data_IF_563736067510
#
_entry.id   IF_563736067510
#
_cell.length_a   1.000
_cell.length_b   1.000
_cell.length_c   1.000
_cell.angle_alpha   90.00
_cell.angle_beta   90.00
_cell.angle_gamma   90.00
#
_symmetry.space_group_name_H-M   'P 1'
#
loop_
_entity.id
_entity.type
_entity.pdbx_description
1 polymer ?
#
# COMPACT_ATOMS: atom_id res chain seq x y z
N UNK A 1 -13.73 -18.84 5.90
CA UNK A 1 -14.74 -17.72 4.53
C UNK A 1 -13.33 -16.65 4.22
N UNK A 2 -12.11 -17.45 3.16
CA UNK A 2 -11.91 -16.47 2.63
C UNK A 2 -12.52 -15.06 2.39
N UNK A 3 -11.66 -14.22 3.20
CA UNK A 3 -11.87 -12.45 3.10
C UNK A 3 -11.13 -11.78 2.13
N UNK A 4 -11.21 -11.00 1.41
CA UNK A 4 -10.81 -10.43 0.68
C UNK A 4 -10.43 -8.67 0.03
N UNK A 5 -9.67 -7.84 0.33
CA UNK A 5 -9.48 -6.81 0.50
C UNK A 5 -8.90 -5.93 -0.59
N UNK A 6 -9.44 -4.35 -0.63
CA UNK A 6 -9.21 -4.14 -2.34
C UNK A 6 -8.31 -3.17 -2.21
N UNK A 7 -7.29 -3.46 -2.70
CA UNK A 7 -6.10 -2.60 -3.07
C UNK A 7 -5.77 -1.90 -3.90
N UNK A 8 -4.99 -0.91 -4.13
CA UNK A 8 -4.29 0.45 -5.38
C UNK A 8 -3.30 -0.62 -5.91
N UNK A 9 -3.52 -0.72 -7.58
CA UNK A 9 -2.43 -1.21 -8.38
C UNK A 9 -1.52 0.09 -8.55
N UNK A 10 -1.79 0.98 -8.13
CA UNK A 10 -0.33 2.15 -8.10
C UNK A 10 0.60 1.73 -7.06
N UNK A 11 0.73 0.78 -6.22
CA UNK A 11 1.81 0.21 -4.92
C UNK A 11 2.60 -0.87 -5.60
N UNK A 12 2.34 -1.48 -6.90
CA UNK A 12 2.47 -2.37 -7.76
C UNK A 12 3.76 -1.36 -8.32
N UNK A 13 5.06 -1.94 -8.55
CA UNK A 13 6.34 -2.02 -9.70
C UNK A 13 5.99 -3.26 -10.45
N UNK A 14 6.85 -2.44 -11.57
CA UNK A 14 7.31 -3.56 -12.77
C UNK A 14 8.75 -4.21 -12.06
N UNK A 15 8.56 -5.34 -13.18
CA UNK A 15 9.39 -6.67 -13.02
C UNK A 15 10.16 -6.79 -11.36
N UNK A 16 9.00 -6.79 -10.17
CA UNK A 16 9.02 -6.85 -9.16
C UNK A 16 8.21 -8.56 -8.92
N UNK A 17 8.82 -9.29 -7.67
CA UNK A 17 8.53 -10.41 -7.36
C UNK A 17 7.16 -9.85 -6.45
N UNK A 18 5.84 -10.46 -6.22
CA UNK A 18 4.92 -10.02 -5.53
C UNK A 18 4.56 -11.39 -4.84
N UNK A 19 4.97 -11.65 -3.28
CA UNK A 19 4.91 -12.80 -2.57
C UNK A 19 3.43 -13.13 -1.89
N UNK A 20 2.51 -12.28 -2.93
CA UNK A 20 1.09 -12.85 -2.31
C UNK A 20 0.30 -13.04 -3.62
N UNK A 21 -1.10 -13.44 -3.64
CA UNK A 21 -1.90 -13.83 -4.64
C UNK A 21 -2.76 -12.75 -5.00
N UNK A 22 -2.47 -12.47 -6.06
CA UNK A 22 -3.22 -11.18 -6.77
C UNK A 22 -5.01 -11.56 -7.17
N UNK A 23 -5.97 -10.90 -6.83
CA UNK A 23 -7.40 -11.51 -7.22
C UNK A 23 -8.27 -10.15 -7.88
N UNK A 24 -9.21 -10.73 -8.76
CA UNK A 24 -10.03 -9.70 -9.74
C UNK A 24 -11.16 -9.83 -8.78
N UNK A 25 -11.86 -8.93 -8.65
CA UNK A 25 -13.38 -8.93 -8.15
C UNK A 25 -14.07 -8.76 -9.31
N UNK A 26 -14.82 -10.06 -9.47
CA UNK A 26 -16.12 -10.15 -10.74
C UNK A 26 -17.25 -9.59 -9.81
N UNK A 27 -18.24 -8.95 -10.11
CA UNK A 27 -19.19 -8.52 -9.77
C UNK A 27 -20.49 -8.91 -10.65
N UNK A 28 -21.51 -10.23 -10.44
CA UNK A 28 -22.45 -11.00 -11.49
C UNK A 28 -23.58 -11.07 -10.69
N UNK A 29 -24.43 -11.19 -10.88
CA UNK A 29 -25.93 -11.26 -10.25
C UNK A 29 -26.01 -10.71 -8.27
N UNK A 30 -25.39 -9.81 -8.40
CA UNK A 30 -25.80 -8.92 -7.40
C UNK A 30 -24.62 -10.33 -5.48
N UNK A 31 -23.86 -10.69 -6.46
CA UNK A 31 -22.87 -11.79 -5.75
C UNK A 31 -21.22 -11.12 -6.22
N UNK A 32 -20.29 -11.23 -5.25
CA UNK A 32 -18.97 -11.02 -5.86
C UNK A 32 -18.28 -11.91 -5.45
N UNK A 33 -17.86 -12.74 -6.91
CA UNK A 33 -16.88 -13.60 -7.31
C UNK A 33 -15.22 -13.04 -7.24
N UNK A 34 -14.43 -13.96 -6.47
CA UNK A 34 -12.66 -13.24 -6.76
C UNK A 34 -12.13 -14.29 -7.45
N UNK A 35 -11.10 -14.16 -8.61
CA UNK A 35 -10.64 -14.78 -9.65
C UNK A 35 -8.86 -14.65 -9.54
N UNK A 36 -7.92 -15.85 -9.26
CA UNK A 36 -7.19 -15.74 -9.44
C UNK A 36 -6.18 -15.02 -10.56
N UNK A 37 -5.53 -13.55 -10.41
CA UNK A 37 -4.73 -12.81 -11.48
C UNK A 37 -3.59 -13.39 -11.89
N UNK A 38 -3.26 -13.06 -10.62
CA UNK A 38 -1.22 -13.60 -10.46
C UNK A 38 -1.06 -14.41 -8.94
N UNK A 39 -0.33 -15.35 -9.12
CA UNK A 39 0.42 -16.23 -7.75
C UNK A 39 1.22 -15.42 -6.96
N UNK A 40 1.42 -15.67 -6.16
CA UNK A 40 2.35 -14.92 -5.18
C UNK A 40 3.70 -15.98 -6.14
N UNK A 41 5.17 -15.54 -6.06
CA UNK A 41 6.19 -15.35 -6.59
C UNK A 41 6.20 -15.27 -8.00
N UNK A 42 5.43 -14.97 -8.58
CA UNK A 42 5.48 -14.78 -10.07
C UNK A 42 5.55 -13.17 -9.94
N UNK A 43 6.81 -13.10 -11.26
CA UNK A 43 7.51 -11.58 -11.69
C UNK A 43 6.14 -10.91 -12.58
N UNK A 44 5.82 -9.26 -12.09
CA UNK A 44 4.69 -8.32 -12.83
C UNK A 44 5.50 -8.21 -13.63
N UNK A 45 5.45 -8.99 -14.89
CA UNK A 45 5.85 -8.33 -15.89
C UNK A 45 5.00 -6.80 -16.56
N UNK A 46 5.92 -5.84 -17.28
CA UNK A 46 5.47 -4.30 -17.43
C UNK A 46 3.84 -4.66 -18.19
N UNK A 47 3.57 -5.59 -18.97
CA UNK A 47 2.71 -5.99 -20.15
C UNK A 47 0.90 -6.21 -18.98
N UNK A 48 1.71 -6.87 -17.99
CA UNK A 48 0.66 -7.80 -17.17
C UNK A 48 0.42 -6.70 -16.11
N UNK A 49 1.59 -5.50 -16.03
CA UNK A 49 1.08 -4.39 -14.80
C UNK A 49 0.12 -3.27 -15.97
N UNK A 50 0.42 -3.17 -17.05
CA UNK A 50 -0.04 -2.30 -18.10
C UNK A 50 -1.56 -2.77 -18.34
N UNK A 51 -1.86 -3.93 -18.16
CA UNK A 51 -3.23 -5.00 -18.57
C UNK A 51 -3.99 -4.50 -17.25
N UNK A 52 -3.46 -4.92 -15.89
CA UNK A 52 -3.66 -4.55 -14.54
C UNK A 52 -4.28 -2.86 -14.15
N UNK A 53 -3.46 -2.40 -14.38
CA UNK A 53 -3.79 -0.53 -13.74
C UNK A 53 -4.69 -0.44 -15.13
N UNK A 54 -4.79 -0.51 -16.34
CA UNK A 54 -5.58 0.11 -17.26
C UNK A 54 -7.36 -0.73 -17.25
N UNK A 55 -7.27 -2.01 -16.91
CA UNK A 55 -8.70 -2.50 -17.27
C UNK A 55 -9.15 -3.12 -16.03
N UNK A 56 -8.13 -3.24 -14.92
CA UNK A 56 -8.82 -3.93 -13.71
C UNK A 56 -8.29 -2.80 -12.49
N UNK A 57 -8.09 -1.78 -12.68
CA UNK A 57 -7.43 -1.22 -11.40
C UNK A 57 -8.07 -1.24 -10.44
N UNK A 58 -9.68 -0.55 -10.36
CA UNK A 58 -10.77 -1.08 -9.59
C UNK A 58 -11.08 -2.24 -9.11
N UNK A 59 -10.59 -3.41 -9.29
CA UNK A 59 -10.95 -4.60 -9.03
C UNK A 59 -9.99 -5.35 -8.51
N UNK A 60 -8.51 -4.41 -8.33
CA UNK A 60 -7.87 -5.74 -7.76
C UNK A 60 -7.78 -5.91 -6.51
N UNK A 61 -7.79 -7.01 -5.70
CA UNK A 61 -8.13 -7.89 -4.39
C UNK A 61 -6.62 -8.59 -3.79
N UNK A 62 -6.36 -8.58 -2.65
CA UNK A 62 -5.86 -9.70 -2.19
C UNK A 62 -6.42 -9.83 -1.34
N UNK A 63 -5.83 -11.54 -0.96
CA UNK A 63 -6.71 -11.93 0.35
C UNK A 63 -6.49 -11.08 1.81
N UNK A 64 -7.00 -10.66 2.90
CA UNK A 64 -7.13 -10.11 3.94
C UNK A 64 -5.69 -10.67 5.05
N UNK A 65 -5.64 -11.87 4.87
CA UNK A 65 -4.28 -12.41 5.01
C UNK A 65 -3.02 -12.02 4.89
N UNK A 66 -3.11 -11.64 3.98
CA UNK A 66 -1.86 -10.92 3.10
C UNK A 66 -1.46 -9.68 3.30
N UNK A 67 -2.48 -9.02 3.92
CA UNK A 67 -2.37 -7.76 4.02
C UNK A 67 -1.12 -7.07 4.34
N UNK A 68 -0.28 -7.96 5.12
CA UNK A 68 0.65 -7.85 6.12
C UNK A 68 1.69 -7.76 5.23
N UNK A 69 2.00 -8.58 3.94
CA UNK A 69 2.91 -8.67 3.26
C UNK A 69 2.77 -7.78 2.09
N UNK A 70 1.59 -7.10 1.74
CA UNK A 70 1.57 -6.15 0.80
C UNK A 70 1.68 -4.93 1.32
N UNK A 71 1.92 -4.53 2.75
CA UNK A 71 2.73 -3.61 3.13
C UNK A 71 4.20 -3.82 3.11
N UNK A 72 4.91 -5.13 3.70
CA UNK A 72 5.98 -5.17 3.74
C UNK A 72 6.47 -4.96 2.23
N UNK A 73 5.96 -5.37 1.46
CA UNK A 73 6.01 -5.21 -0.03
C UNK A 73 6.54 -3.67 -0.61
N UNK A 74 5.05 -2.38 0.12
CA UNK A 74 5.52 -1.95 -0.28
C UNK A 74 6.73 -0.83 0.66
N UNK A 75 6.59 -1.09 1.44
CA UNK A 75 8.27 -0.72 2.76
C UNK A 75 9.12 -1.03 1.84
N UNK A 76 9.91 -2.41 0.92
CA UNK A 76 10.58 -3.04 0.71
C UNK A 76 10.91 -1.98 -0.81
N UNK A 77 9.88 -1.64 -1.05
CA UNK A 77 10.27 -0.53 -2.51
C UNK A 77 9.67 0.70 -2.68
N UNK A 78 9.75 1.25 -1.01
CA UNK A 78 9.24 2.63 -0.73
C UNK A 78 9.98 3.85 -1.44
N UNK A 79 11.38 4.10 -1.39
CA UNK A 79 12.16 4.39 -2.36
C UNK A 79 11.76 4.63 -4.05
N UNK A 80 11.73 3.35 -4.30
CA UNK A 80 11.41 3.28 -5.59
C UNK A 80 10.27 3.77 -6.22
N UNK A 81 9.04 3.67 -5.30
CA UNK A 81 8.03 4.17 -5.64
C UNK A 81 7.76 5.56 -5.29
N UNK A 82 8.59 6.53 -4.36
CA UNK A 82 8.84 7.72 -4.18
C UNK A 82 9.42 8.09 -4.95
N UNK A 83 10.23 7.99 -5.88
CA UNK A 83 11.02 8.28 -7.08
C UNK A 83 10.39 7.85 -8.11
N UNK A 84 9.23 6.97 -8.21
CA UNK A 84 8.96 7.37 -9.48
C UNK A 84 7.49 8.67 -10.16
N UNK A 85 7.98 9.08 -11.15
CA UNK A 85 7.70 10.40 -11.51
C UNK A 85 6.13 10.12 -12.35
N UNK A 86 5.77 8.68 -12.29
CA UNK A 86 4.26 8.41 -13.21
C UNK A 86 3.36 8.39 -12.09
N UNK A 87 3.65 8.72 -10.66
CA UNK A 87 2.85 8.80 -9.75
C UNK A 87 2.62 9.90 -9.04
N UNK A 88 1.09 10.15 -8.21
CA UNK A 88 1.23 11.52 -8.11
C UNK A 88 1.68 11.92 -6.67
N UNK A 89 1.54 12.67 -6.01
CA UNK A 89 1.93 13.50 -4.97
C UNK A 89 0.98 12.70 -3.68
N UNK A 90 -0.10 12.85 -4.13
CA UNK A 90 -1.65 11.51 -2.87
C UNK A 90 -1.17 10.66 -3.25
N UNK A 91 -0.63 9.55 -4.28
CA UNK A 91 -0.68 8.65 -4.37
C UNK A 91 0.83 8.20 -3.51
N UNK A 92 1.90 8.60 -3.81
CA UNK A 92 2.57 8.21 -2.89
C UNK A 92 2.74 8.35 -0.85
N UNK A 93 2.36 9.55 -0.91
CA UNK A 93 2.07 10.28 0.37
C UNK A 93 1.31 9.19 1.19
N UNK A 94 -0.13 8.66 0.30
CA UNK A 94 -0.81 7.41 0.88
C UNK A 94 0.03 6.29 1.28
N UNK A 95 0.84 5.95 0.51
CA UNK A 95 1.62 4.68 0.77
C UNK A 95 2.80 5.01 1.78
N UNK A 96 3.27 5.97 1.75
CA UNK A 96 4.14 6.70 2.84
C UNK A 96 3.32 6.10 4.57
N UNK A 97 2.51 6.77 4.18
CA UNK A 97 1.59 6.70 6.00
C UNK A 97 1.40 5.42 5.83
N UNK A 98 0.62 4.52 5.29
CA UNK A 98 -0.01 3.39 5.21
C UNK A 98 1.61 2.07 5.41
N UNK A 99 2.86 2.92 5.29
CA UNK A 99 3.62 1.96 5.49
C UNK A 99 4.19 2.45 6.97
N UNK A 100 3.87 3.86 7.05
CA UNK A 100 4.40 4.28 8.53
C UNK A 100 3.45 3.14 9.97
N UNK A 101 2.32 3.43 9.21
CA UNK A 101 1.17 2.80 10.24
C UNK A 101 1.73 1.59 10.49
N UNK A 102 2.08 0.41 9.79
CA UNK A 102 2.70 -0.87 9.94
C UNK A 102 4.44 -0.74 10.56
N UNK A 103 4.88 0.25 10.33
CA UNK A 103 6.52 0.51 11.09
C UNK A 103 5.81 0.60 12.84
N UNK A 104 5.55 1.84 13.03
CA UNK A 104 5.35 1.85 13.75
C UNK A 104 4.38 0.97 14.72
N UNK A 105 3.52 -0.06 14.34
CA UNK A 105 2.52 -0.79 15.17
C UNK A 105 3.40 -1.72 15.42
N UNK A 106 4.54 -2.44 14.59
CA UNK A 106 5.28 -3.30 14.97
C UNK A 106 6.65 -3.03 16.05
N UNK A 107 7.09 -1.35 15.78
CA UNK A 107 7.74 -0.97 16.91
C UNK A 107 7.47 -1.17 18.16
N UNK A 108 5.71 -0.44 18.69
CA UNK A 108 5.17 -0.58 19.92
C UNK A 108 4.94 -1.89 20.28
N UNK A 109 4.77 -2.83 19.27
CA UNK A 109 4.69 -4.11 19.71
C UNK A 109 6.31 -4.95 20.15
N UNK A 110 7.12 -4.28 19.35
CA UNK A 110 8.65 -5.03 20.20
C UNK A 110 9.61 -3.85 20.22
N UNK A 111 9.52 -2.58 21.08
CA UNK A 111 10.13 -1.74 21.04
C UNK A 111 11.91 -1.78 21.52
N UNK A 112 12.36 -2.96 21.71
CA UNK A 112 13.25 -3.38 21.85
C UNK A 112 14.26 -3.88 20.65
N UNK A 113 13.79 -4.41 19.53
CA UNK A 113 13.91 -4.85 18.47
C UNK A 113 14.74 -3.92 17.78
N UNK A 114 16.06 -4.38 17.35
CA UNK A 114 17.25 -3.16 16.76
C UNK A 114 16.55 -3.28 14.78
N UNK A 115 15.98 -3.91 14.57
CA UNK A 115 15.37 -4.28 12.95
C UNK A 115 14.45 -3.52 12.84
N UNK A 116 13.12 -3.03 13.91
CA UNK A 116 12.21 -2.56 13.99
C UNK A 116 12.45 -1.17 14.38
N UNK A 117 13.77 -0.65 14.67
CA UNK A 117 14.29 0.78 14.93
C UNK A 117 15.25 1.21 13.64
N UNK A 118 15.75 0.19 13.20
CA UNK A 118 16.06 0.25 11.59
C UNK A 118 15.29 0.46 10.23
N UNK A 119 14.23 0.01 10.35
CA UNK A 119 12.94 0.49 9.30
C UNK A 119 12.22 1.79 9.81
N UNK A 120 12.39 2.15 10.99
CA UNK A 120 11.58 3.64 11.34
C UNK A 120 13.03 4.58 10.73
N UNK A 121 14.22 4.05 11.11
CA UNK A 121 15.06 5.11 10.48
C UNK A 121 15.24 5.15 9.14
N UNK A 122 15.00 4.07 8.19
CA UNK A 122 14.55 4.34 6.67
C UNK A 122 13.31 5.03 6.49
N UNK A 123 12.22 4.26 7.02
CA UNK A 123 11.22 5.15 6.67
C UNK A 123 11.78 6.70 6.86
N UNK A 124 11.66 7.36 8.17
CA UNK A 124 12.01 8.67 7.86
C UNK A 124 12.96 9.04 7.02
N UNK A 125 14.02 8.69 6.55
CA UNK A 125 14.94 9.02 5.68
C UNK A 125 14.15 9.36 3.87
N UNK A 126 13.49 8.27 4.20
CA UNK A 126 12.97 8.41 2.19
C UNK A 126 11.66 9.34 2.76
N UNK A 127 11.17 9.49 3.60
CA UNK A 127 9.68 10.47 3.82
C UNK A 127 10.28 11.56 3.92
N UNK A 128 11.56 12.09 4.59
CA UNK A 128 12.20 13.35 4.60
C UNK A 128 12.74 13.56 3.13
N UNK A 129 13.13 13.00 2.57
CA UNK A 129 13.36 12.47 0.87
C UNK A 129 12.24 12.94 0.04
N UNK A 130 11.23 12.63 0.22
CA UNK A 130 9.88 12.83 -0.46
C UNK A 130 9.68 14.38 -0.14
N UNK A 131 9.51 14.73 1.00
CA UNK A 131 9.14 16.00 1.48
C UNK A 131 10.05 16.85 0.86
N UNK A 132 11.63 16.71 0.94
CA UNK A 132 12.03 17.67 -0.14
C UNK A 132 11.93 17.83 -1.47
N UNK A 133 11.72 16.74 -2.19
CA UNK A 133 11.62 16.41 -3.91
C UNK A 133 10.63 17.32 -3.85
N UNK A 134 9.72 17.37 -3.13
CA UNK A 134 7.64 17.42 -3.85
C UNK A 134 7.31 18.68 -2.64
N UNK A 135 7.48 19.76 -3.27
CA UNK A 135 6.52 20.68 -2.83
C UNK A 135 5.32 20.49 -2.04
N UNK A 136 4.56 19.62 -2.36
CA UNK A 136 2.95 19.32 -2.22
C UNK A 136 2.94 17.85 -1.30
N UNK A 137 4.12 17.45 -0.82
CA UNK A 137 4.56 15.96 0.17
C UNK A 137 3.90 16.32 1.31
N UNK A 138 4.46 17.23 1.78
CA UNK A 138 3.60 17.77 3.67
C UNK A 138 2.23 17.75 3.58
N UNK A 139 1.87 18.49 2.75
CA UNK A 139 0.41 18.50 2.49
C UNK A 139 -0.49 17.39 2.25
N UNK A 140 0.28 16.66 1.22
CA UNK A 140 -0.62 15.53 1.09
C UNK A 140 -0.43 14.04 2.35
N UNK A 141 0.82 14.68 3.00
CA UNK A 141 0.92 13.72 4.03
C UNK A 141 -0.16 14.03 5.22
N UNK A 142 -0.62 15.14 5.41
CA UNK A 142 -1.55 15.97 6.21
C UNK A 142 -3.02 15.64 6.22
N UNK A 143 -3.06 15.90 4.91
CA UNK A 143 -4.57 15.24 4.16
C UNK A 143 -4.81 14.44 4.63
N UNK A 144 -4.26 12.65 4.02
CA UNK A 144 -4.57 11.70 4.60
C UNK A 144 -4.19 11.41 5.74
N UNK A 145 -3.54 11.74 6.79
CA UNK A 145 -3.96 12.18 8.33
C UNK A 145 -5.05 12.72 8.62
N UNK A 146 -5.20 13.58 8.13
CA UNK A 146 -6.44 14.46 9.06
C UNK A 146 -7.77 13.51 8.19
N UNK A 147 -7.82 12.96 7.45
CA UNK A 147 -8.64 11.74 6.74
C UNK A 147 -9.22 11.20 7.72
N UNK A 148 -7.75 10.18 7.84
CA UNK A 148 -7.90 8.72 8.67
C UNK A 148 -8.48 9.29 10.09
N UNK A 149 -7.96 10.52 11.22
CA UNK A 149 -8.17 11.29 11.97
C UNK A 149 -9.82 11.61 12.28
N UNK A 150 -10.82 11.77 11.12
CA UNK A 150 -12.03 12.23 10.52
C UNK A 150 -12.98 11.46 10.95
N UNK A 151 -12.57 9.76 10.16
CA UNK A 151 -12.69 8.39 10.49
C UNK A 151 -13.14 8.19 11.56
N UNK A 152 -12.07 8.43 12.49
CA UNK A 152 -11.77 7.86 13.86
C UNK A 152 -12.64 8.67 15.03
N UNK A 153 -12.62 9.95 14.54
CA UNK A 153 -13.62 10.82 15.50
C UNK A 153 -14.97 10.52 15.25
N UNK A 154 -15.47 10.37 13.90
CA UNK A 154 -16.73 9.62 13.40
C UNK A 154 -17.09 8.56 14.37
N UNK A 155 -16.14 8.00 13.93
CA UNK A 155 -16.78 6.16 14.70
C UNK A 155 -16.82 5.91 15.70
N UNK A 156 -15.77 6.97 16.87
CA UNK A 156 -16.22 7.23 18.37
C UNK A 156 -17.40 7.86 18.88
N UNK A 157 -17.60 8.74 17.95
CA UNK A 157 -18.79 9.60 18.50
C UNK A 157 -20.05 8.58 18.01
N UNK A 158 -19.89 7.82 17.01
CA UNK A 158 -21.38 7.09 16.72
C UNK A 158 -21.56 5.88 17.48
N UNK A 159 -20.47 5.26 18.27
CA UNK A 159 -20.91 4.27 18.99
C UNK A 159 -21.39 4.84 20.56
#
# INVERSE_FOLDING_TARGET
>A
MSEYTSISGNALLEDTEVDFDLFLRADAGGSSNYVLYCRGGEDLSPERREELLSKHADRLCISTEDVDKYIEYQEKNLKKIINDENRSTRQKSGIVYQVATKVVADLLENPKSGKNIERISEWATNTVGHIIQDNNALSGLLGVSSHDYQIYTHSVNTS
#
